data_IF_587267270395
#
_entry.id   IF_587267270395
#
_cell.length_a   1.000
_cell.length_b   1.000
_cell.length_c   1.000
_cell.angle_alpha   90.00
_cell.angle_beta   90.00
_cell.angle_gamma   90.00
#
_symmetry.space_group_name_H-M   'P 1'
#
loop_
_entity.id
_entity.type
_entity.pdbx_description
1 polymer ?
#
# COMPACT_ATOMS: atom_id res chain seq x y z
N UNK A 1 -11.81 6.10 11.62
CA UNK A 1 -12.37 4.96 10.23
C UNK A 1 -12.53 6.19 9.01
N UNK A 2 -12.38 6.81 8.76
CA UNK A 2 -12.89 8.23 7.81
C UNK A 2 -11.24 8.37 7.20
N UNK A 3 -9.86 8.35 8.00
CA UNK A 3 -8.90 8.47 7.35
C UNK A 3 -8.16 7.50 6.45
N UNK A 4 -8.58 5.69 7.32
CA UNK A 4 -8.42 4.61 6.83
C UNK A 4 -8.86 4.77 5.03
N UNK A 5 -10.26 5.33 5.20
CA UNK A 5 -10.62 5.05 4.26
C UNK A 5 -10.19 6.09 2.55
N UNK A 6 -10.36 7.37 3.00
CA UNK A 6 -9.47 8.11 2.61
C UNK A 6 -8.37 7.77 1.70
N UNK A 7 -7.15 7.01 2.55
CA UNK A 7 -6.11 6.79 2.23
C UNK A 7 -6.37 5.39 1.29
N UNK A 8 -7.56 4.82 1.31
CA UNK A 8 -7.42 3.59 0.65
C UNK A 8 -7.79 4.27 -0.87
N UNK A 9 -8.60 5.08 -0.43
CA UNK A 9 -9.20 6.13 -2.31
C UNK A 9 -7.82 6.82 -2.70
N UNK A 10 -6.77 7.40 -2.52
CA UNK A 10 -6.06 8.07 -2.22
C UNK A 10 -4.97 6.72 -3.00
N UNK A 11 -4.92 5.95 -2.54
CA UNK A 11 -3.53 4.74 -2.87
C UNK A 11 -4.32 4.01 -3.92
N UNK A 12 -5.63 4.26 -4.43
CA UNK A 12 -5.98 3.77 -5.66
C UNK A 12 -5.39 4.38 -6.50
N UNK A 13 -5.91 6.18 -6.41
CA UNK A 13 -5.67 7.17 -7.33
C UNK A 13 -4.54 6.84 -7.70
N UNK A 14 -3.15 6.82 -7.05
CA UNK A 14 -1.54 6.80 -7.08
C UNK A 14 -1.63 5.15 -7.66
N UNK A 15 -2.25 4.11 -7.43
CA UNK A 15 -2.07 3.08 -8.50
C UNK A 15 -2.34 3.14 -9.65
N UNK A 16 -3.61 3.73 -9.90
CA UNK A 16 -3.98 3.98 -11.56
C UNK A 16 -2.95 5.08 -12.29
N UNK A 17 -2.95 6.43 -11.60
CA UNK A 17 -1.55 7.46 -12.21
C UNK A 17 -0.33 6.38 -12.41
N UNK A 18 0.39 5.51 -11.16
CA UNK A 18 1.52 4.65 -11.70
C UNK A 18 1.36 4.08 -12.43
N UNK A 19 0.17 3.57 -12.92
CA UNK A 19 -0.07 2.20 -13.55
C UNK A 19 0.13 2.95 -15.34
N UNK A 20 -0.26 4.25 -15.68
CA UNK A 20 0.09 5.26 -17.37
C UNK A 20 1.31 5.49 -16.89
N UNK A 21 1.91 6.15 -16.50
CA UNK A 21 3.19 6.09 -16.41
C UNK A 21 3.98 4.58 -16.68
N UNK A 22 3.47 3.37 -16.19
CA UNK A 22 4.50 2.37 -16.50
C UNK A 22 3.92 2.29 -17.98
N UNK A 23 2.76 2.66 -18.41
CA UNK A 23 2.44 2.14 -20.09
C UNK A 23 2.93 3.19 -20.83
N UNK A 24 4.20 4.24 -20.51
CA UNK A 24 4.53 5.15 -21.21
C UNK A 24 5.96 5.27 -21.45
N UNK A 25 6.37 5.44 -22.18
CA UNK A 25 8.15 5.35 -22.80
C UNK A 25 8.66 6.68 -21.67
N UNK A 26 9.71 5.93 -21.27
CA UNK A 26 10.57 4.83 -21.63
C UNK A 26 10.70 3.50 -20.43
N UNK A 27 9.52 3.53 -19.94
CA UNK A 27 9.21 2.38 -19.02
C UNK A 27 8.30 1.20 -19.46
N UNK A 28 7.88 1.67 -20.95
CA UNK A 28 6.89 0.61 -21.75
C UNK A 28 7.88 -1.04 -21.90
N UNK A 29 7.36 -1.93 -21.49
CA UNK A 29 8.22 -2.78 -22.02
C UNK A 29 10.11 -3.24 -21.48
N UNK A 30 10.27 -2.21 -20.07
CA UNK A 30 11.59 -1.96 -19.45
C UNK A 30 11.43 -2.98 -18.65
N UNK A 31 12.61 -4.29 -18.58
CA UNK A 31 12.39 -4.85 -17.38
C UNK A 31 12.70 -4.00 -15.91
N UNK A 32 13.58 -3.36 -15.93
CA UNK A 32 13.92 -2.70 -15.02
C UNK A 32 12.44 -1.08 -14.79
N UNK A 33 11.45 -1.12 -15.50
CA UNK A 33 10.33 -0.24 -14.99
C UNK A 33 10.16 -0.10 -13.36
N UNK A 34 9.58 -1.56 -13.18
CA UNK A 34 8.91 -1.42 -11.46
C UNK A 34 9.81 -1.22 -10.67
N UNK A 35 11.34 -1.56 -10.45
CA UNK A 35 12.27 -0.89 -9.61
C UNK A 35 12.49 0.46 -9.85
N UNK A 36 12.92 0.84 -11.20
CA UNK A 36 12.95 2.30 -10.85
C UNK A 36 12.18 3.26 -10.69
N UNK A 37 11.02 2.98 -11.01
CA UNK A 37 9.20 3.55 -10.82
C UNK A 37 8.96 3.69 -9.09
N UNK A 38 9.38 2.65 -8.89
CA UNK A 38 9.28 2.33 -7.28
C UNK A 38 10.26 3.67 -6.46
N UNK A 39 11.59 3.61 -7.34
CA UNK A 39 12.60 4.19 -6.73
C UNK A 39 12.10 5.90 -6.70
N UNK A 40 12.24 6.38 -8.02
CA UNK A 40 11.48 7.42 -8.32
C UNK A 40 10.42 8.04 -7.61
N UNK A 41 9.32 7.35 -7.37
CA UNK A 41 8.18 7.41 -6.45
C UNK A 41 8.39 7.71 -5.17
N UNK A 42 8.99 6.82 -4.80
CA UNK A 42 9.69 7.20 -2.98
C UNK A 42 10.73 9.14 -3.06
N UNK A 43 11.46 8.32 -4.03
CA UNK A 43 12.26 9.80 -4.14
C UNK A 43 11.11 11.43 -3.90
N UNK A 44 10.31 11.41 -5.13
CA UNK A 44 9.17 12.53 -5.35
C UNK A 44 8.93 12.64 -3.68
N UNK A 45 7.93 11.47 -3.70
CA UNK A 45 7.42 11.64 -1.72
C UNK A 45 8.29 11.75 -0.81
N UNK A 46 9.94 11.51 -0.70
CA UNK A 46 10.33 12.17 0.15
C UNK A 46 10.56 13.62 0.11
N UNK A 47 10.87 13.92 -1.52
CA UNK A 47 10.84 15.49 -1.80
C UNK A 47 9.53 16.44 -1.67
N UNK A 48 8.11 15.82 -1.36
CA UNK A 48 7.37 15.99 -1.28
C UNK A 48 7.40 16.35 -0.04
N UNK A 49 7.52 15.74 0.99
CA UNK A 49 7.13 15.54 2.40
C UNK A 49 8.32 16.50 2.95
N UNK A 50 9.64 17.24 1.96
CA UNK A 50 10.66 17.85 2.78
C UNK A 50 10.40 18.93 2.72
N UNK A 51 9.65 19.04 1.47
CA UNK A 51 9.10 20.50 0.90
C UNK A 51 7.73 20.77 2.21
N UNK A 52 7.15 19.58 2.46
CA UNK A 52 6.09 20.30 3.53
C UNK A 52 6.05 20.21 4.80
N UNK A 53 7.17 19.71 5.23
CA UNK A 53 7.98 19.59 6.40
C UNK A 53 8.01 21.05 6.60
N UNK A 54 9.13 21.33 5.60
CA UNK A 54 9.92 22.78 5.33
C UNK A 54 8.91 24.34 5.67
N UNK A 55 7.87 24.00 4.57
CA UNK A 55 7.04 24.70 4.86
C UNK A 55 6.52 25.25 5.95
N UNK A 56 6.12 24.00 7.19
CA UNK A 56 5.47 24.43 8.28
C UNK A 56 6.68 24.58 9.12
N UNK A 57 7.95 24.60 9.19
CA UNK A 57 8.85 24.72 10.14
C UNK A 57 9.82 23.51 10.69
N UNK A 58 9.41 22.55 10.43
CA UNK A 58 9.69 20.98 11.22
C UNK A 58 10.53 20.16 10.68
N UNK A 59 10.97 20.57 9.58
CA UNK A 59 12.60 19.86 9.37
C UNK A 59 13.39 19.68 10.67
N UNK A 60 13.59 20.20 11.39
CA UNK A 60 14.08 20.12 12.91
C UNK A 60 13.74 18.82 13.73
N UNK A 61 12.62 18.10 13.78
CA UNK A 61 11.49 17.52 14.07
C UNK A 61 12.14 15.96 13.35
N UNK A 62 12.08 15.99 12.26
CA UNK A 62 12.69 14.65 11.73
C UNK A 62 14.18 14.32 11.69
N UNK A 63 15.23 15.65 11.73
CA UNK A 63 16.41 15.36 12.20
C UNK A 63 16.59 14.99 14.03
N UNK A 64 15.32 15.60 14.51
CA UNK A 64 15.55 14.98 16.12
C UNK A 64 15.21 13.41 16.45
N UNK A 65 14.66 13.23 15.78
CA UNK A 65 13.50 11.92 16.08
C UNK A 65 14.38 10.69 15.50
N UNK A 66 15.35 10.89 14.18
CA UNK A 66 16.30 10.09 13.49
C UNK A 66 17.48 9.62 14.59
N UNK A 67 17.27 10.58 15.81
CA UNK A 67 18.83 10.21 16.60
C UNK A 67 17.85 9.46 17.93
N UNK A 68 16.75 9.80 18.13
CA UNK A 68 15.80 8.92 19.51
C UNK A 68 15.68 6.78 18.75
N UNK A 69 15.21 6.16 19.55
CA UNK A 69 14.77 5.05 19.35
C UNK A 69 14.09 4.71 18.13
N UNK A 70 12.97 5.68 19.04
CA UNK A 70 11.38 5.48 17.91
C UNK A 70 11.92 6.01 16.69
N UNK A 71 12.02 6.82 16.10
CA UNK A 71 13.21 7.17 14.78
C UNK A 71 13.75 5.89 13.97
N UNK A 72 14.68 5.10 14.98
CA UNK A 72 15.38 4.24 14.29
C UNK A 72 14.25 2.97 14.13
N UNK A 73 13.39 2.66 14.87
CA UNK A 73 12.44 1.78 14.55
C UNK A 73 11.39 2.24 13.53
N UNK A 74 11.02 3.38 13.17
CA UNK A 74 10.59 3.95 12.01
C UNK A 74 11.50 3.44 10.77
N UNK A 75 12.51 4.08 10.53
CA UNK A 75 13.47 3.29 9.91
C UNK A 75 13.75 2.16 9.21
N UNK A 76 13.67 0.85 10.50
CA UNK A 76 13.39 -0.59 10.15
C UNK A 76 11.61 -0.92 9.84
N UNK A 77 10.80 -0.26 10.04
CA UNK A 77 9.58 -0.59 9.31
C UNK A 77 9.70 -0.10 7.60
N UNK A 78 10.22 1.15 7.82
CA UNK A 78 10.57 1.29 6.06
C UNK A 78 11.29 0.76 5.59
N UNK A 79 12.47 0.02 5.87
CA UNK A 79 13.21 -0.78 4.92
C UNK A 79 12.64 -2.13 4.58
N UNK A 80 11.36 -2.57 5.69
CA UNK A 80 10.94 -3.51 5.63
C UNK A 80 9.80 -3.52 4.36
N UNK A 81 8.92 -2.87 5.02
CA UNK A 81 7.60 -2.51 3.77
C UNK A 81 8.27 -2.04 2.77
N UNK A 82 9.08 -1.22 2.23
CA UNK A 82 9.70 -0.37 1.13
C UNK A 82 10.26 -1.35 0.33
N UNK A 83 11.59 -0.98 0.49
CA UNK A 83 12.52 -1.58 -0.52
C UNK A 83 12.63 -3.36 -0.51
N UNK A 84 12.79 -3.69 0.94
CA UNK A 84 12.11 -5.45 1.15
C UNK A 84 11.10 -5.97 0.36
N UNK A 85 9.75 -5.02 0.94
CA UNK A 85 8.53 -6.14 0.96
C UNK A 85 8.11 -5.47 -0.84
N UNK A 86 8.28 -4.49 -1.09
CA UNK A 86 8.04 -4.37 -3.05
C UNK A 86 9.28 -5.08 -3.28
N UNK A 87 10.47 -4.65 -3.44
CA UNK A 87 11.39 -6.06 -4.05
C UNK A 87 10.96 -6.99 -4.28
N UNK A 88 10.41 -7.46 -2.93
CA UNK A 88 9.77 -9.45 -2.84
C UNK A 88 8.33 -9.09 -3.63
N UNK A 89 7.64 -8.06 -3.91
CA UNK A 89 6.59 -8.11 -4.95
C UNK A 89 7.04 -8.03 -6.57
N UNK A 90 7.88 -7.49 -6.65
CA UNK A 90 8.06 -7.15 -8.02
C UNK A 90 8.53 -8.39 -8.53
N UNK A 91 9.89 -9.29 -7.54
CA UNK A 91 10.18 -10.52 -8.22
C UNK A 91 9.23 -11.62 -7.77
N UNK A 92 8.07 -11.26 -7.17
CA UNK A 92 7.31 -12.18 -7.60
C UNK A 92 6.29 -12.21 -8.69
N UNK A 93 5.92 -11.01 -8.82
CA UNK A 93 5.81 -10.48 -10.20
C UNK A 93 5.56 -11.26 -11.61
N UNK A 94 7.15 -11.06 -11.71
CA UNK A 94 8.32 -11.43 -12.87
C UNK A 94 8.85 -13.28 -12.53
N UNK A 95 8.02 -13.59 -11.69
CA UNK A 95 8.17 -15.03 -11.62
C UNK A 95 7.34 -15.98 -11.27
N UNK A 96 5.53 -15.21 -11.03
CA UNK A 96 4.74 -16.47 -10.89
C UNK A 96 3.36 -15.56 -11.53
N UNK A 97 3.71 -14.22 -11.48
CA UNK A 97 2.60 -13.58 -12.65
C UNK A 97 2.01 -12.64 -11.44
N UNK A 98 1.63 -11.44 -12.19
CA UNK A 98 0.84 -10.16 -11.45
C UNK A 98 -0.49 -10.91 -10.48
N UNK A 99 -1.11 -11.41 -10.78
CA UNK A 99 -2.49 -12.46 -10.76
C UNK A 99 -2.44 -12.88 -9.20
N UNK A 100 -1.19 -14.24 -9.80
CA UNK A 100 -1.38 -14.50 -8.25
C UNK A 100 -0.50 -13.49 -6.77
N UNK A 101 0.45 -12.64 -7.63
CA UNK A 101 1.48 -12.00 -6.40
C UNK A 101 0.02 -11.23 -5.85
N UNK A 102 -0.59 -10.62 -6.78
CA UNK A 102 -1.89 -9.81 -5.95
C UNK A 102 -2.65 -10.44 -5.11
N UNK A 103 -3.08 -11.82 -5.17
CA UNK A 103 -4.06 -12.56 -4.70
C UNK A 103 -3.02 -13.19 -3.34
N UNK A 104 -2.31 -13.34 -3.11
CA UNK A 104 -0.75 -13.89 -2.16
C UNK A 104 -0.60 -12.94 -1.12
N UNK A 105 -0.18 -11.77 -1.88
CA UNK A 105 0.36 -10.17 -1.44
C UNK A 105 -1.03 -9.47 -0.60
N UNK A 106 -2.46 -10.08 -1.09
CA UNK A 106 -3.15 -9.53 0.06
C UNK A 106 -3.72 -9.74 1.36
N UNK A 107 -2.59 -11.00 1.50
CA UNK A 107 -2.68 -11.44 3.02
C UNK A 107 -1.75 -10.40 4.20
N UNK A 108 -1.16 -9.73 3.62
CA UNK A 108 -0.23 -8.56 4.67
C UNK A 108 -1.26 -8.07 5.57
N UNK A 109 -2.57 -7.73 5.58
CA UNK A 109 -2.97 -7.23 6.72
C UNK A 109 -3.36 -8.48 7.62
N UNK A 110 -3.54 -9.63 7.77
CA UNK A 110 -3.76 -10.94 8.10
C UNK A 110 -2.27 -11.24 8.91
N UNK A 111 -1.17 -10.68 8.03
CA UNK A 111 -0.03 -11.21 9.05
C UNK A 111 0.15 -10.15 9.93
N UNK A 112 -0.08 -8.56 9.62
CA UNK A 112 -0.14 -7.21 10.37
C UNK A 112 -0.79 -7.59 11.02
N UNK A 113 -1.98 -8.14 11.78
CA UNK A 113 -3.12 -7.69 12.77
C UNK A 113 -2.73 -8.80 13.57
N UNK A 114 -2.24 -10.05 13.34
CA UNK A 114 -1.20 -11.23 14.05
C UNK A 114 -0.55 -10.44 14.90
N UNK A 115 0.88 -9.68 13.86
CA UNK A 115 1.53 -9.12 14.96
C UNK A 115 1.17 -7.80 15.39
N UNK A 116 -0.06 -7.33 15.00
CA UNK A 116 -0.40 -6.49 16.19
C UNK A 116 -0.71 -6.74 17.34
N UNK A 117 -1.98 -7.59 17.03
CA UNK A 117 -2.09 -8.82 18.07
C UNK A 117 -1.02 -8.98 19.42
N UNK A 118 0.45 -9.37 18.56
CA UNK A 118 1.44 -10.24 19.64
C UNK A 118 2.25 -9.13 20.17
N UNK A 119 2.86 -7.84 19.46
CA UNK A 119 3.77 -6.92 19.80
C UNK A 119 2.82 -5.68 20.34
N UNK A 120 1.47 -5.49 19.93
CA UNK A 120 0.88 -3.99 20.30
C UNK A 120 0.01 -4.52 21.24
N UNK A 121 -0.66 -5.87 21.52
CA UNK A 121 -1.80 -6.40 22.51
C UNK A 121 -3.21 -6.05 21.63
N UNK A 122 -3.06 -5.68 20.53
CA UNK A 122 -4.61 -5.11 19.63
C UNK A 122 -5.52 -6.03 19.36
N UNK A 123 -6.75 -5.91 20.09
CA UNK A 123 -7.51 -6.96 20.35
C UNK A 123 -8.52 -6.73 19.15
N UNK A 124 -8.77 -7.75 17.67
CA UNK A 124 -9.93 -7.62 17.49
C UNK A 124 -11.16 -8.76 17.85
N UNK A 125 -12.55 -8.08 17.36
CA UNK A 125 -13.27 -9.08 18.13
C UNK A 125 -13.28 -10.00 16.68
N UNK A 126 -14.02 -11.62 17.15
CA UNK A 126 -14.01 -12.70 16.13
C UNK A 126 -15.11 -12.18 14.54
N UNK A 127 -16.21 -11.21 14.99
CA UNK A 127 -16.62 -10.14 14.02
C UNK A 127 -15.93 -9.36 12.76
N UNK A 128 -14.97 -8.62 13.43
CA UNK A 128 -14.10 -8.37 12.46
C UNK A 128 -13.03 -9.00 11.59
N UNK A 129 -12.51 -10.16 12.57
CA UNK A 129 -11.44 -10.98 12.04
C UNK A 129 -12.09 -11.40 10.64
N UNK A 130 -13.43 -12.20 11.00
CA UNK A 130 -14.29 -12.66 9.64
C UNK A 130 -14.11 -11.45 8.96
N UNK A 131 -15.01 -10.26 8.97
CA UNK A 131 -15.32 -9.43 7.94
C UNK A 131 -13.73 -9.42 7.15
N UNK A 132 -13.06 -9.56 8.01
CA UNK A 132 -11.07 -9.14 7.70
C UNK A 132 -10.89 -10.10 6.75
N UNK A 133 -11.64 -11.37 7.10
CA UNK A 133 -11.01 -12.58 5.88
C UNK A 133 -12.00 -12.73 4.47
N UNK A 134 -13.25 -12.26 4.78
CA UNK A 134 -14.28 -12.02 3.45
C UNK A 134 -13.69 -11.07 2.67
N UNK A 135 -13.17 -9.70 3.20
CA UNK A 135 -12.56 -8.84 2.71
C UNK A 135 -11.10 -9.40 1.83
N UNK A 136 -10.18 -10.02 2.04
CA UNK A 136 -9.13 -11.03 1.18
C UNK A 136 -9.47 -11.93 0.82
N UNK A 137 -10.49 -12.47 1.04
CA UNK A 137 -11.18 -13.36 -0.41
C UNK A 137 -11.18 -12.55 -1.19
N UNK A 138 -12.42 -11.86 -0.93
CA UNK A 138 -12.50 -10.86 -1.96
C UNK A 138 -11.63 -10.26 -2.76
N UNK A 139 -10.24 -9.70 -2.45
CA UNK A 139 -8.85 -9.45 -2.92
C UNK A 139 -8.76 -10.45 -3.69
N UNK A 140 -7.89 -11.69 -3.30
CA UNK A 140 -7.71 -12.83 -3.72
C UNK A 140 -8.14 -13.21 -4.63
N UNK A 141 -9.74 -13.50 -4.78
CA UNK A 141 -9.96 -13.73 -6.47
C UNK A 141 -10.26 -12.67 -6.79
N UNK A 142 -10.40 -11.09 -7.01
CA UNK A 142 -9.77 -10.57 -7.77
C UNK A 142 -8.75 -10.41 -8.82
N UNK A 143 -7.77 -10.79 -7.56
CA UNK A 143 -6.38 -10.96 -8.24
C UNK A 143 -5.99 -12.57 -8.71
N UNK A 144 -6.69 -13.76 -8.76
CA UNK A 144 -6.94 -14.92 -9.84
C UNK A 144 -7.54 -14.54 -10.68
N UNK A 145 -8.78 -13.84 -11.00
CA UNK A 145 -9.54 -13.48 -11.93
C UNK A 145 -8.95 -12.52 -13.33
N UNK A 146 -8.09 -11.63 -12.86
CA UNK A 146 -7.07 -10.92 -13.32
C UNK A 146 -5.75 -11.55 -13.43
N UNK A 147 -5.29 -13.05 -13.17
CA UNK A 147 -4.25 -13.82 -13.51
C UNK A 147 -4.54 -14.34 -15.02
N UNK A 148 -3.97 -13.39 -15.79
CA UNK A 148 -3.45 -14.65 -17.50
C UNK A 148 -2.66 -15.68 -16.61
N UNK A 149 -2.71 -17.26 -17.37
CA UNK A 149 -1.88 -17.91 -17.16
C UNK A 149 -0.53 -17.97 -17.33
N UNK A 150 0.02 -18.09 -15.75
CA UNK A 150 1.81 -18.27 -15.88
C UNK A 150 2.22 -18.63 -17.25
N UNK A 151 2.68 -17.63 -18.09
CA UNK A 151 3.14 -17.59 -19.49
C UNK A 151 4.51 -17.50 -19.16
N UNK A 152 5.22 -17.52 -17.79
CA UNK A 152 6.56 -17.12 -18.21
C UNK A 152 7.76 -18.31 -17.38
N UNK A 153 8.57 -18.90 -18.33
CA UNK A 153 9.80 -19.46 -17.15
C UNK A 153 10.29 -19.31 -16.57
N UNK A 154 9.70 -18.37 -15.37
CA UNK A 154 9.74 -17.92 -13.77
C UNK A 154 10.06 -19.06 -13.06
N UNK A 155 11.44 -18.76 -12.54
CA UNK A 155 11.47 -19.57 -10.83
C UNK A 155 10.28 -19.47 -9.95
N UNK A 156 8.94 -20.48 -10.28
CA UNK A 156 8.29 -20.39 -8.52
C UNK A 156 8.83 -20.39 -7.48
N UNK A 157 10.15 -20.82 -6.90
CA UNK A 157 10.49 -20.96 -5.62
C UNK A 157 10.81 -19.33 -5.35
N UNK A 158 11.35 -18.83 -6.15
CA UNK A 158 11.79 -17.30 -5.86
C UNK A 158 10.30 -16.45 -5.99
N UNK A 159 9.56 -16.52 -6.83
CA UNK A 159 8.50 -16.14 -6.68
C UNK A 159 7.22 -16.33 -5.69
N UNK A 160 7.63 -17.17 -4.50
CA UNK A 160 6.84 -17.58 -3.54
C UNK A 160 7.66 -16.65 -2.28
N UNK A 161 9.06 -16.76 -2.52
CA UNK A 161 9.96 -16.15 -1.25
C UNK A 161 9.44 -15.02 -1.63
N UNK A 162 9.54 -14.31 -2.73
CA UNK A 162 9.35 -12.94 -2.73
C UNK A 162 7.93 -12.62 -2.42
N UNK A 163 6.89 -12.77 -2.72
CA UNK A 163 5.84 -12.61 -2.32
C UNK A 163 5.41 -13.03 -0.69
N UNK A 164 6.42 -14.21 0.08
CA UNK A 164 6.55 -14.03 1.44
C UNK A 164 7.05 -12.60 2.16
N UNK A 165 7.98 -12.47 1.52
CA UNK A 165 8.79 -11.13 1.77
C UNK A 165 8.45 -9.75 1.58
N UNK A 166 7.14 -9.90 0.52
CA UNK A 166 6.24 -8.57 0.78
C UNK A 166 5.26 -8.31 1.73
N UNK A 167 4.62 -9.67 1.87
CA UNK A 167 3.58 -9.72 2.68
C UNK A 167 3.97 -9.71 4.39
N UNK A 168 5.01 -10.15 4.69
CA UNK A 168 5.86 -10.15 5.65
C UNK A 168 6.25 -8.37 5.89
N UNK A 169 7.08 -8.24 4.94
CA UNK A 169 7.58 -6.37 4.71
C UNK A 169 6.07 -5.57 5.51
N UNK A 170 5.21 -5.57 4.49
CA UNK A 170 3.67 -4.69 4.61
C UNK A 170 3.52 -4.82 6.02
N UNK A 171 3.06 -6.02 6.30
CA UNK A 171 2.55 -6.57 7.22
C UNK A 171 3.26 -6.18 8.70
N UNK A 172 4.38 -6.50 8.83
CA UNK A 172 5.31 -5.75 10.07
C UNK A 172 5.36 -4.43 9.92
N UNK A 173 5.93 -3.86 8.51
CA UNK A 173 5.67 -2.25 8.62
C UNK A 173 4.51 -1.45 9.25
N UNK A 174 3.55 -1.86 9.26
CA UNK A 174 2.05 -1.34 9.88
C UNK A 174 2.50 -0.98 11.20
N UNK A 175 2.37 -2.22 11.55
CA UNK A 175 2.89 -2.73 12.95
C UNK A 175 4.06 -2.31 13.71
N UNK A 176 5.09 -1.85 13.19
CA UNK A 176 6.64 -0.88 13.35
C UNK A 176 6.68 0.06 13.62
N UNK A 177 5.70 0.71 12.85
CA UNK A 177 5.18 2.08 12.63
C UNK A 177 4.72 2.49 13.69
N UNK A 178 3.31 1.56 13.91
CA UNK A 178 2.81 1.65 15.08
C UNK A 178 3.46 2.18 16.45
N UNK A 179 4.41 1.12 16.40
CA UNK A 179 5.24 0.63 17.82
C UNK A 179 6.29 2.02 18.04
N UNK A 180 7.05 2.52 16.82
CA UNK A 180 7.50 3.87 16.76
C UNK A 180 6.89 5.08 16.99
N UNK A 181 5.11 5.26 16.69
CA UNK A 181 4.84 6.42 16.88
C UNK A 181 4.24 6.11 18.55
N UNK A 182 4.54 5.21 19.09
CA UNK A 182 3.43 5.03 20.51
C UNK A 182 4.47 5.91 21.50
N UNK A 183 5.50 6.58 21.44
CA UNK A 183 6.16 7.74 22.11
C UNK A 183 5.92 9.11 21.18
N UNK A 184 5.85 10.14 22.30
CA UNK A 184 5.80 11.85 22.26
C UNK A 184 6.74 12.24 20.90
N UNK A 185 8.21 11.58 20.88
CA UNK A 185 9.21 11.83 20.33
C UNK A 185 9.08 11.82 18.15
N UNK A 186 8.00 11.25 17.88
CA UNK A 186 7.84 10.71 16.19
C UNK A 186 6.41 10.71 16.31
N UNK A 187 5.98 12.19 15.46
CA UNK A 187 4.39 11.81 14.99
C UNK A 187 4.48 11.42 13.66
N UNK A 188 2.56 11.82 13.21
CA UNK A 188 2.59 10.63 12.22
C UNK A 188 3.24 11.25 11.02
N UNK A 189 3.34 13.05 10.73
CA UNK A 189 4.37 13.70 9.41
C UNK A 189 5.27 13.64 9.46
N UNK A 190 6.27 13.39 10.97
CA UNK A 190 7.37 13.15 11.26
C UNK A 190 8.23 11.25 10.76
N UNK A 191 7.16 10.56 11.45
CA UNK A 191 7.07 8.97 11.40
C UNK A 191 7.33 8.91 9.50
N UNK A 192 6.20 9.27 8.83
CA UNK A 192 6.25 9.37 7.04
C UNK A 192 7.32 10.17 6.62
N UNK A 193 8.35 11.03 6.55
CA UNK A 193 9.20 11.78 6.40
C UNK A 193 10.03 10.75 6.67
N UNK A 194 10.35 10.03 7.80
CA UNK A 194 11.44 9.41 8.21
C UNK A 194 11.22 8.02 7.18
N UNK A 195 10.08 7.72 7.03
CA UNK A 195 9.48 6.33 5.82
C UNK A 195 10.02 6.39 4.61
N UNK A 196 9.38 7.79 4.23
CA UNK A 196 9.93 8.17 2.85
C UNK A 196 11.24 8.44 2.42
N UNK A 197 11.85 8.80 3.07
CA UNK A 197 13.66 9.61 2.88
C UNK A 197 14.41 7.84 3.11
N UNK A 198 14.13 7.36 4.15
CA UNK A 198 14.63 5.99 4.14
C UNK A 198 14.50 4.91 3.14
N UNK A 199 13.20 4.95 2.90
CA UNK A 199 12.99 3.82 1.33
C UNK A 199 13.72 4.64 0.24
N UNK A 200 13.78 5.62 0.17
CA UNK A 200 14.19 6.44 -1.08
C UNK A 200 15.99 6.49 -1.25
N UNK A 201 16.37 6.27 -0.14
CA UNK A 201 17.96 6.41 0.19
C UNK A 201 18.15 4.72 -0.07
N UNK A 202 17.23 3.92 0.79
CA UNK A 202 17.75 2.45 0.35
C UNK A 202 17.47 2.27 -1.12
N UNK A 203 16.46 2.56 -1.71
CA UNK A 203 16.46 2.46 -3.40
C UNK A 203 17.62 2.70 -3.76
N UNK A 204 17.91 4.36 -3.67
CA UNK A 204 18.86 4.87 -4.42
C UNK A 204 20.31 4.47 -4.63
N UNK A 205 20.70 3.84 -3.21
CA UNK A 205 21.89 3.43 -3.26
C UNK A 205 22.28 2.51 -2.98
N UNK A 206 21.32 1.54 -2.50
CA UNK A 206 21.28 -0.29 -2.65
C UNK A 206 20.58 -0.51 -3.63
N UNK A 207 19.18 -0.80 -4.08
CA UNK A 207 18.48 -1.64 -4.78
C UNK A 207 18.67 -1.38 -6.41
N UNK A 208 18.99 0.02 -6.91
CA UNK A 208 18.75 0.15 -8.40
C UNK A 208 19.84 -0.06 -8.59
N UNK A 209 21.66 0.26 -7.59
CA UNK A 209 22.89 -0.41 -8.38
C UNK A 209 22.70 -1.38 -7.75
N UNK A 210 22.41 -2.28 -7.33
CA UNK A 210 22.65 -4.11 -7.28
C UNK A 210 21.37 -4.56 -8.41
N UNK A 211 20.51 -4.07 -8.81
CA UNK A 211 19.92 -4.52 -9.77
C UNK A 211 20.32 -3.95 -11.00
N UNK A 212 21.38 -3.21 -11.18
CA UNK A 212 21.99 -2.30 -12.73
C UNK A 212 20.89 -1.73 -13.00
N UNK A 213 20.06 -1.12 -12.61
CA UNK A 213 19.06 -0.21 -12.66
C UNK A 213 19.58 1.28 -12.88
N UNK A 214 20.58 2.09 -12.41
CA UNK A 214 21.29 3.44 -12.65
C UNK A 214 21.13 3.84 -13.91
N UNK A 215 21.48 3.47 -14.66
CA UNK A 215 21.81 3.81 -16.70
C UNK A 215 19.68 4.25 -16.49
N UNK A 216 19.08 3.34 -16.51
CA UNK A 216 18.01 3.48 -16.64
C UNK A 216 17.46 4.70 -15.44
N UNK A 217 17.70 4.37 -14.84
CA UNK A 217 17.05 5.73 -13.76
C UNK A 217 17.74 7.15 -14.10
N UNK A 218 18.91 7.14 -14.61
CA UNK A 218 19.30 8.10 -15.59
C UNK A 218 18.41 8.40 -17.05
N UNK A 219 18.49 7.61 -17.49
CA UNK A 219 17.44 7.90 -18.62
C UNK A 219 16.14 8.19 -18.53
N UNK A 220 15.47 7.71 -17.45
CA UNK A 220 14.36 8.03 -17.34
C UNK A 220 14.17 9.33 -16.40
N UNK A 221 14.98 10.38 -16.12
CA UNK A 221 15.23 11.47 -14.85
C UNK A 221 14.77 12.33 -15.42
N UNK A 222 14.41 12.88 -16.63
CA UNK A 222 13.64 13.85 -17.56
C UNK A 222 12.50 13.47 -18.03
N UNK A 223 11.90 12.69 -17.90
CA UNK A 223 10.97 12.10 -19.18
C UNK A 223 9.66 12.51 -18.45
N UNK A 224 8.46 12.89 -19.73
CA UNK A 224 7.30 13.00 -19.09
C UNK A 224 6.76 11.96 -18.38
N UNK A 225 7.10 10.70 -18.54
CA UNK A 225 6.49 9.55 -17.74
C UNK A 225 6.80 9.70 -16.29
N UNK A 226 7.60 10.30 -15.40
CA UNK A 226 8.71 10.80 -14.35
C UNK A 226 7.71 11.99 -13.46
N UNK A 227 6.80 12.41 -14.78
CA UNK A 227 5.87 14.05 -14.83
C UNK A 227 4.72 13.15 -14.29
N UNK A 228 4.18 12.35 -14.47
CA UNK A 228 3.04 11.26 -14.46
C UNK A 228 3.31 10.62 -12.73
N UNK A 229 4.53 10.24 -12.60
CA UNK A 229 5.31 9.46 -11.62
C UNK A 229 5.30 10.41 -10.46
N UNK A 230 5.20 11.28 -10.44
CA UNK A 230 5.50 12.69 -9.21
C UNK A 230 4.02 13.04 -8.91
N UNK A 231 2.96 12.55 -10.03
CA UNK A 231 1.33 13.21 -9.72
C UNK A 231 0.89 11.90 -8.95
N UNK A 232 1.56 10.75 -9.04
CA UNK A 232 1.34 9.25 -8.13
C UNK A 232 1.76 9.73 -7.22
N UNK A 233 3.25 10.09 -6.66
CA UNK A 233 4.04 9.89 -5.22
C UNK A 233 3.10 11.14 -4.78
N UNK A 234 2.31 11.92 -4.91
CA UNK A 234 1.38 13.32 -4.47
C UNK A 234 0.52 12.73 -3.99
N UNK A 235 -0.38 11.57 -4.73
CA UNK A 235 -1.78 11.09 -4.64
C UNK A 235 -1.08 10.33 -3.23
N UNK A 236 -0.26 9.21 -3.96
CA UNK A 236 0.69 8.08 -2.41
C UNK A 236 1.21 8.99 -1.17
N UNK A 237 1.87 9.88 -1.29
CA UNK A 237 2.13 10.76 -0.24
C UNK A 237 0.56 11.30 1.06
N UNK A 238 0.22 11.64 0.07
CA UNK A 238 -1.42 12.31 0.92
C UNK A 238 -2.06 11.11 1.50
N UNK A 239 -2.18 9.91 0.56
CA UNK A 239 -3.01 8.78 1.00
C UNK A 239 -1.73 8.12 2.68
N UNK A 240 -0.59 8.50 2.32
CA UNK A 240 -0.18 7.71 3.45
C UNK A 240 -0.18 8.86 4.74
N UNK A 241 -0.17 9.75 4.81
CA UNK A 241 -1.07 10.94 5.73
C UNK A 241 -2.09 10.27 6.40
N UNK A 242 -3.00 9.95 5.38
CA UNK A 242 -4.19 9.92 6.14
C UNK A 242 -3.65 8.47 6.45
N UNK A 243 -3.18 7.62 6.24
CA UNK A 243 -3.37 5.92 6.73
C UNK A 243 -2.21 5.87 8.24
N UNK A 244 -1.15 7.00 7.88
CA UNK A 244 -0.13 7.16 9.51
C UNK A 244 -1.64 7.57 10.51
N UNK A 245 -1.85 8.74 9.93
CA UNK A 245 -3.34 9.22 11.09
C UNK A 245 -4.82 7.87 11.75
N UNK A 246 -4.73 7.16 10.90
CA UNK A 246 -4.95 5.88 11.24
C UNK A 246 -5.18 4.59 11.65
N UNK A 247 -3.97 4.62 11.19
CA UNK A 247 -2.97 3.56 12.74
C UNK A 247 -2.73 4.56 13.67
N UNK A 248 -2.56 5.64 14.20
CA UNK A 248 -2.54 6.46 15.54
C UNK A 248 -3.72 6.32 16.08
N UNK A 249 -5.14 6.48 15.27
CA UNK A 249 -6.38 6.84 16.15
C UNK A 249 -7.19 5.34 16.25
N UNK A 250 -6.83 4.28 15.38
CA UNK A 250 -7.65 3.15 15.80
C UNK A 250 -6.59 1.85 15.43
N UNK A 251 -5.36 2.29 15.18
CA UNK A 251 -4.33 1.13 15.19
C UNK A 251 -4.18 0.44 14.23
N UNK A 252 -3.03 -0.34 14.46
CA UNK A 252 -2.48 -0.81 13.20
C UNK A 252 -3.45 -2.00 12.34
N UNK A 253 -4.17 -3.17 13.47
CA UNK A 253 -4.91 -3.93 12.24
C UNK A 253 -6.12 -3.20 11.99
N UNK A 254 -6.53 -1.86 12.35
CA UNK A 254 -7.75 -1.34 11.76
C UNK A 254 -7.59 -0.60 10.60
N UNK A 255 -6.21 0.08 10.42
CA UNK A 255 -5.54 1.05 9.69
C UNK A 255 -5.48 0.19 8.54
N UNK A 256 -4.29 -0.93 8.02
CA UNK A 256 -4.39 -2.20 7.51
C UNK A 256 -5.71 -2.04 6.61
N UNK A 257 -6.59 -2.67 7.28
CA UNK A 257 -7.69 -3.44 6.95
C UNK A 257 -8.72 -2.53 6.04
N UNK A 258 -8.69 -1.47 6.71
CA UNK A 258 -9.53 0.12 5.87
C UNK A 258 -8.60 0.12 4.57
N UNK A 259 -7.10 0.43 5.07
CA UNK A 259 -6.32 0.27 3.27
C UNK A 259 -6.49 -0.33 2.48
N UNK A 260 -6.59 -1.48 3.00
CA UNK A 260 -6.52 -2.57 1.29
C UNK A 260 -8.10 -2.64 0.34
N UNK A 261 -8.78 -1.94 1.04
CA UNK A 261 -10.04 -1.31 0.21
C UNK A 261 -9.37 -0.84 -1.07
N UNK A 262 -8.49 -0.13 -1.06
CA UNK A 262 -7.82 0.34 -2.50
C UNK A 262 -7.59 -0.86 -3.61
N UNK A 263 -7.88 -1.51 -3.26
CA UNK A 263 -7.97 -2.76 -4.89
C UNK A 263 -8.92 -2.52 -5.07
N UNK A 264 -9.89 -2.58 -4.75
CA UNK A 264 -11.43 -2.48 -5.32
C UNK A 264 -11.66 -1.07 -5.81
N UNK A 265 -10.84 0.01 -5.29
CA UNK A 265 -11.46 1.65 -5.87
C UNK A 265 -10.27 1.82 -6.74
N UNK A 266 -9.18 1.12 -6.87
CA UNK A 266 -8.31 0.94 -8.04
C UNK A 266 -9.15 0.46 -9.46
N UNK A 267 -9.75 -0.89 -9.05
CA UNK A 267 -10.70 -1.29 -10.52
C UNK A 267 -11.50 0.01 -11.00
N UNK A 268 -12.65 0.40 -10.03
CA UNK A 268 -13.06 1.52 -9.99
C UNK A 268 -12.65 2.64 -11.24
N UNK A 269 -11.76 3.09 -10.62
CA UNK A 269 -10.80 4.23 -10.91
C UNK A 269 -10.51 3.80 -11.99
N UNK A 270 -9.86 2.61 -12.33
CA UNK A 270 -9.15 2.38 -13.96
C UNK A 270 -10.65 1.96 -14.66
N UNK A 271 -11.60 1.31 -14.80
CA UNK A 271 -12.57 1.17 -15.50
C UNK A 271 -12.98 2.54 -15.84
N UNK A 272 -13.14 3.93 -14.61
CA UNK A 272 -13.76 5.31 -15.05
C UNK A 272 -12.31 6.34 -15.96
N UNK A 273 -11.21 5.79 -15.61
CA UNK A 273 -9.82 6.19 -16.51
C UNK A 273 -10.50 6.10 -17.88
N UNK A 274 -10.63 4.86 -18.62
CA UNK A 274 -10.48 3.80 -19.50
C UNK A 274 -12.11 4.66 -20.04
N UNK A 275 -12.99 5.12 -19.59
CA UNK A 275 -14.22 5.72 -20.20
C UNK A 275 -13.96 6.80 -20.04
N UNK A 276 -12.92 8.05 -19.65
CA UNK A 276 -12.67 9.50 -19.43
C UNK A 276 -11.50 9.53 -20.38
N UNK A 277 -10.94 8.51 -20.21
CA UNK A 277 -9.40 8.84 -20.94
C UNK A 277 -9.01 7.39 -22.23
N UNK A 278 -9.88 7.28 -22.98
CA UNK A 278 -9.11 5.80 -24.02
C UNK A 278 -8.30 6.00 -24.91
N UNK A 279 -8.03 6.89 -24.72
CA UNK A 279 -6.61 7.13 -26.11
C UNK A 279 -5.01 6.75 -24.79
N UNK A 280 -5.54 6.85 -23.66
CA UNK A 280 -3.94 6.79 -22.85
C UNK A 280 -4.25 5.51 -21.94
N UNK A 281 -5.52 4.76 -21.36
CA UNK A 281 -5.51 3.57 -20.66
C UNK A 281 -7.05 3.34 -21.84
N UNK A 282 -6.72 1.92 -21.84
CA UNK A 282 -7.53 0.75 -22.73
C UNK A 282 -8.79 0.51 -22.02
N UNK A 283 -9.93 0.96 -22.43
CA UNK A 283 -11.39 0.27 -21.67
C UNK A 283 -11.34 -0.58 -20.82
N UNK A 284 -11.70 -0.68 -19.89
CA UNK A 284 -11.47 -1.82 -18.88
C UNK A 284 -13.32 -1.90 -18.06
N UNK A 285 -13.73 -2.64 -18.64
CA UNK A 285 -14.90 -2.83 -18.29
C UNK A 285 -14.97 -4.05 -17.42
N UNK A 286 -15.09 -3.92 -15.82
CA UNK A 286 -15.03 -4.95 -14.62
C UNK A 286 -16.12 -5.73 -15.28
N UNK A 287 -15.17 -7.48 -14.93
CA UNK A 287 -15.93 -8.18 -14.98
C UNK A 287 -17.52 -8.69 -13.92
N UNK A 288 -18.67 -8.97 -14.16
CA UNK A 288 -19.43 -9.10 -12.84
C UNK A 288 -18.87 -9.53 -11.77
N UNK A 289 -17.96 -10.50 -11.93
CA UNK A 289 -17.38 -11.01 -10.43
C UNK A 289 -16.32 -10.12 -9.93
N UNK A 290 -15.92 -9.19 -10.58
CA UNK A 290 -15.14 -7.94 -10.47
C UNK A 290 -15.68 -7.12 -9.68
N UNK A 291 -16.61 -6.79 -10.25
CA UNK A 291 -17.63 -5.88 -9.55
C UNK A 291 -18.04 -5.93 -7.82
N UNK A 292 -19.05 -7.79 -8.29
CA UNK A 292 -19.08 -8.20 -6.92
C UNK A 292 -17.83 -8.51 -5.84
N UNK A 293 -16.62 -8.32 -6.17
CA UNK A 293 -15.38 -8.53 -5.17
C UNK A 293 -15.07 -7.25 -4.72
N UNK A 294 -15.66 -6.06 -5.37
CA UNK A 294 -15.27 -4.58 -5.41
C UNK A 294 -16.06 -4.55 -3.91
N UNK A 295 -17.49 -4.64 -3.82
CA UNK A 295 -18.41 -4.91 -2.81
C UNK A 295 -17.96 -5.60 -1.80
N UNK A 296 -17.55 -6.84 -2.09
CA UNK A 296 -17.33 -7.60 -0.49
C UNK A 296 -16.16 -7.03 -0.25
N UNK A 297 -15.21 -6.81 -0.96
CA UNK A 297 -14.18 -5.77 -0.25
C UNK A 297 -14.17 -4.58 -0.05
N UNK A 298 -15.09 -3.45 0.05
CA UNK A 298 -15.16 -2.32 0.61
C UNK A 298 -16.00 -2.49 1.79
N UNK A 299 -17.00 -3.38 1.74
CA UNK A 299 -18.28 -4.12 2.96
C UNK A 299 -17.35 -4.53 3.79
N UNK A 300 -16.20 -5.66 3.64
CA UNK A 300 -15.53 -6.19 4.62
C UNK A 300 -14.56 -5.62 5.21
N UNK A 301 -14.10 -4.63 4.43
CA UNK A 301 -12.99 -3.83 5.65
C UNK A 301 -13.67 -2.90 5.72
N UNK A 302 -14.73 -2.10 6.15
CA UNK A 302 -15.68 -1.20 6.92
C UNK A 302 -15.70 -2.40 8.26
N UNK A 303 -16.70 -3.32 7.57
CA UNK A 303 -17.31 -4.10 8.94
C UNK A 303 -15.57 -4.38 9.63
N UNK A 304 -14.90 -4.67 8.83
CA UNK A 304 -13.68 -5.60 9.97
C UNK A 304 -13.08 -3.90 10.83
N UNK A 305 -13.04 -3.29 10.33
CA UNK A 305 -12.09 -1.54 11.32
C UNK A 305 -13.72 -1.23 12.65
N UNK A 306 -14.84 -1.87 12.36
CA UNK A 306 -15.65 -1.00 13.10
C UNK A 306 -16.35 -2.07 14.85
N UNK A 307 -15.68 -1.93 15.60
CA UNK A 307 -15.70 -3.02 16.53
C UNK A 307 -17.53 -3.12 17.34
N UNK A 308 -18.05 -2.00 16.59
CA UNK A 308 -19.55 -2.00 17.04
C UNK A 308 -20.60 -1.80 15.24
N UNK A 309 -21.04 -2.63 15.18
CA UNK A 309 -21.72 -2.74 13.78
C UNK A 309 -23.00 -1.74 14.09
N UNK A 310 -23.65 -1.77 14.92
CA UNK A 310 -24.65 -0.92 15.53
C UNK A 310 -24.32 0.49 15.01
N UNK A 311 -23.07 1.08 14.95
CA UNK A 311 -22.28 2.41 14.52
C UNK A 311 -22.66 2.31 13.47
N UNK A 312 -23.02 1.80 12.76
CA UNK A 312 -23.19 1.62 10.89
C UNK A 312 -24.73 1.63 10.72
N UNK A 313 -25.41 1.48 11.69
CA UNK A 313 -27.14 1.74 11.61
C UNK A 313 -27.27 0.30 11.25
N UNK A 314 -26.42 -0.89 11.74
CA UNK A 314 -27.14 -2.00 11.10
C UNK A 314 -27.88 -2.65 12.85
N UNK A 315 -29.31 -2.50 12.71
CA UNK A 315 -29.91 -2.25 13.90
C UNK A 315 -30.44 -4.43 14.07
N UNK A 316 -29.64 -4.56 14.87
CA UNK A 316 -30.29 -5.91 14.99
C UNK A 316 -31.91 -5.46 15.67
N UNK A 317 -32.99 -6.35 14.61
CA UNK A 317 -34.04 -5.48 15.14
C UNK A 317 -34.07 -6.95 16.53
N UNK A 318 -34.12 -6.61 17.81
CA UNK A 318 -34.66 -7.00 18.96
C UNK A 318 -35.94 -7.30 19.24
N UNK A 319 -36.80 -8.09 18.27
CA UNK A 319 -37.94 -8.65 18.54
C UNK A 319 -38.09 -9.68 19.41
N UNK A 320 -37.57 -9.48 20.71
CA UNK A 320 -37.82 -9.81 21.92
C UNK A 320 -38.36 -9.74 23.17
N UNK A 321 -39.40 -9.64 22.88
CA UNK A 321 -40.63 -9.62 23.85
C UNK A 321 -40.11 -9.14 25.57
N UNK A 322 -40.25 -8.30 25.49
CA UNK A 322 -40.94 -7.81 27.45
C UNK A 322 -42.60 -7.90 27.68
N UNK A 323 -42.29 -8.66 28.14
CA UNK A 323 -43.98 -8.43 28.85
C UNK A 323 -43.86 -8.05 30.01
#
# INVERSE_FOLDING_TARGET
>A
MQYGLISGILWAIDTVILGVALGMTPYLDASQASIVSACVHDVFAALILLVFMGARGRLRDTVSALKTRSGKVVMLGALLGGPIGMSGYLAAINNIGPGYTAAISAFYPAVGSALAWLLLKERMKLKQVLALLVALVGVMLMGLTSADAVTGNGNVAVGILGVCACVFGWGSEAVILAWGMQDSAVDNETALQIRETTSALAYGIVVVPLTGSFGFAVQTAVTPANGIVLLAALAGTVSYLFYYKAIDAIGASRGMALNISYSAWAVIFAALAGVLLPAIMPEAIPSPLAALCCIVIIVGTVLSATPDWRELGIKRDSSGREA
#
